data_IF_773692833348
#
_entry.id   IF_773692833348
#
_cell.length_a   1.000
_cell.length_b   1.000
_cell.length_c   1.000
_cell.angle_alpha   90.00
_cell.angle_beta   90.00
_cell.angle_gamma   90.00
#
_symmetry.space_group_name_H-M   'P 1'
#
loop_
_entity.id
_entity.type
_entity.pdbx_description
1 polymer ?
#
# COMPACT_ATOMS: atom_id res chain seq x y z
N UNK A 1 -14.48 -10.77 -10.55
CA UNK A 1 -13.33 -11.47 -11.53
C UNK A 1 -12.11 -10.46 -11.63
N UNK A 2 -10.97 -11.01 -10.95
CA UNK A 2 -10.22 -11.11 -10.95
C UNK A 2 -9.19 -10.58 -12.02
N UNK A 3 -8.54 -9.40 -11.77
CA UNK A 3 -7.26 -9.05 -13.15
C UNK A 3 -5.99 -9.19 -12.03
N UNK A 4 -5.64 -10.35 -11.42
CA UNK A 4 -4.49 -10.49 -11.07
C UNK A 4 -3.78 -11.25 -11.93
N UNK A 5 -2.76 -11.20 -11.87
CA UNK A 5 -1.40 -12.08 -12.57
C UNK A 5 -0.68 -11.59 -13.66
N UNK A 6 -0.89 -10.36 -14.30
CA UNK A 6 0.18 -10.28 -15.50
C UNK A 6 0.80 -8.47 -15.07
N UNK A 7 1.29 -8.38 -13.92
CA UNK A 7 2.80 -7.06 -13.96
C UNK A 7 4.23 -7.46 -13.74
N UNK A 8 4.92 -7.33 -14.62
CA UNK A 8 6.66 -7.71 -14.54
C UNK A 8 7.03 -6.13 -14.51
N UNK A 9 5.73 -4.71 -14.86
CA UNK A 9 5.96 -3.48 -15.13
C UNK A 9 5.14 -2.62 -13.80
N UNK A 10 5.13 -1.98 -12.98
CA UNK A 10 4.61 -1.24 -12.71
C UNK A 10 3.98 -0.13 -12.94
N UNK A 11 2.42 -0.41 -13.32
CA UNK A 11 1.42 0.90 -13.41
C UNK A 11 1.04 1.76 -12.40
N UNK A 12 1.44 3.13 -13.07
CA UNK A 12 1.35 3.94 -11.91
C UNK A 12 -0.70 4.00 -11.85
N UNK A 13 -1.00 4.33 -10.68
CA UNK A 13 -2.66 4.72 -10.63
C UNK A 13 -2.80 6.37 -11.45
N UNK A 14 -2.22 6.73 -11.40
CA UNK A 14 -2.32 8.11 -12.84
C UNK A 14 -1.44 8.40 -12.86
N UNK A 15 -1.49 8.83 -14.40
CA UNK A 15 -0.18 9.62 -14.84
C UNK A 15 0.13 10.94 -14.39
N UNK A 16 2.00 10.07 -14.31
CA UNK A 16 2.99 11.52 -13.86
C UNK A 16 3.93 11.58 -14.82
N UNK A 17 3.59 12.82 -15.82
CA UNK A 17 4.70 13.42 -16.41
C UNK A 17 4.13 12.84 -18.07
N UNK A 18 4.99 12.39 -19.01
CA UNK A 18 4.57 12.04 -20.17
C UNK A 18 3.85 10.74 -20.21
N UNK A 19 4.00 10.09 -19.05
CA UNK A 19 3.36 8.42 -19.45
C UNK A 19 2.00 8.45 -19.58
N UNK A 20 1.82 7.97 -20.77
CA UNK A 20 0.23 7.52 -20.79
C UNK A 20 -0.44 6.57 -20.62
N UNK A 21 0.52 5.55 -19.69
CA UNK A 21 -0.07 4.05 -19.59
C UNK A 21 -0.11 4.03 -18.37
N UNK A 22 -1.15 4.04 -16.89
CA UNK A 22 -1.70 4.19 -16.09
C UNK A 22 -2.68 3.21 -15.97
N UNK A 23 -2.71 2.87 -14.30
CA UNK A 23 -3.95 1.79 -14.16
C UNK A 23 -5.36 2.87 -14.66
N UNK A 24 -5.61 3.85 -14.55
CA UNK A 24 -7.06 4.77 -14.94
C UNK A 24 -7.26 4.45 -16.27
N UNK A 25 -6.00 4.29 -17.16
CA UNK A 25 -6.09 4.33 -18.53
C UNK A 25 -6.61 2.95 -19.04
N UNK A 26 -6.09 1.93 -18.04
CA UNK A 26 -6.22 0.31 -18.32
C UNK A 26 -7.52 0.06 -18.20
N UNK A 27 -8.35 0.62 -16.79
CA UNK A 27 -9.41 0.29 -16.62
C UNK A 27 -10.17 1.21 -17.30
N UNK A 28 -10.15 2.20 -18.16
CA UNK A 28 -11.32 2.76 -19.20
C UNK A 28 -11.13 2.22 -20.35
N UNK A 29 -10.10 1.53 -20.88
CA UNK A 29 -10.03 0.79 -22.28
C UNK A 29 -11.16 -0.84 -21.95
N UNK A 30 -10.93 -1.11 -20.54
CA UNK A 30 -11.32 -2.26 -20.25
C UNK A 30 -12.55 -1.89 -20.04
N UNK A 31 -13.14 -0.86 -19.75
CA UNK A 31 -14.96 -0.22 -19.64
C UNK A 31 -15.09 -0.37 -20.83
N UNK A 32 -14.61 0.37 -21.93
CA UNK A 32 -14.94 0.43 -23.43
C UNK A 32 -15.21 -0.83 -24.05
N UNK A 33 -14.02 -1.52 -23.87
CA UNK A 33 -14.29 -3.23 -23.98
C UNK A 33 -14.95 -4.03 -24.06
N UNK A 34 -15.87 -3.59 -22.62
CA UNK A 34 -16.61 -4.46 -22.01
C UNK A 34 -18.37 -3.81 -22.57
N UNK A 35 -18.51 -2.46 -23.01
CA UNK A 35 -19.82 -1.81 -23.12
C UNK A 35 -20.27 -1.37 -22.04
N UNK A 36 -19.35 -1.00 -21.18
CA UNK A 36 -20.12 -0.12 -20.08
C UNK A 36 -19.70 1.30 -20.36
N UNK A 37 -20.84 2.15 -20.12
CA UNK A 37 -20.72 3.34 -20.21
C UNK A 37 -19.90 4.13 -18.83
N UNK A 38 -19.06 3.89 -18.58
CA UNK A 38 -18.59 4.58 -17.05
C UNK A 38 -16.94 4.88 -17.62
N UNK A 39 -16.12 5.66 -16.50
CA UNK A 39 -14.69 5.65 -16.24
C UNK A 39 -14.18 5.47 -14.98
N UNK A 40 -13.06 5.63 -14.97
CA UNK A 40 -12.49 4.88 -13.99
C UNK A 40 -12.12 6.37 -12.71
N UNK A 41 -12.44 6.22 -11.91
CA UNK A 41 -11.93 7.87 -10.76
C UNK A 41 -11.34 6.90 -9.85
N UNK A 42 -10.12 7.79 -9.83
CA UNK A 42 -9.08 7.27 -8.72
C UNK A 42 -9.64 7.90 -7.55
N UNK A 43 -9.88 7.26 -6.33
CA UNK A 43 -10.44 7.41 -4.84
C UNK A 43 -8.96 7.26 -3.98
N UNK A 44 -7.69 6.47 -4.17
CA UNK A 44 -6.63 6.59 -3.38
C UNK A 44 -5.49 5.87 -3.73
N UNK A 45 -4.68 6.02 -3.25
CA UNK A 45 -3.12 5.77 -3.84
C UNK A 45 -2.55 4.33 -3.44
N UNK A 46 -1.40 4.17 -3.79
CA UNK A 46 -0.81 3.17 -3.04
C UNK A 46 1.09 4.03 -3.51
N UNK A 47 1.48 4.22 -2.72
CA UNK A 47 3.40 4.71 -2.83
C UNK A 47 3.73 3.74 -4.02
N UNK A 48 4.94 4.66 -4.72
CA UNK A 48 5.08 3.97 -6.33
C UNK A 48 6.04 2.98 -5.51
N UNK A 49 5.79 1.76 -6.38
CA UNK A 49 6.34 0.30 -6.57
C UNK A 49 5.51 -0.47 -5.11
N UNK A 50 5.01 0.29 -4.50
CA UNK A 50 3.92 -0.55 -3.53
C UNK A 50 3.17 -1.68 -4.80
N UNK A 51 2.58 -3.08 -4.83
CA UNK A 51 1.88 -3.32 -5.75
C UNK A 51 0.46 -4.03 -4.17
N UNK A 52 -0.45 -4.40 -4.99
CA UNK A 52 -1.85 -4.83 -4.26
C UNK A 52 -3.17 -4.50 -4.84
N UNK A 53 -4.19 -4.33 -3.86
CA UNK A 53 -5.38 -3.78 -3.86
C UNK A 53 -5.76 -2.30 -3.97
N UNK A 54 -6.15 -2.05 -5.47
CA UNK A 54 -6.57 -0.18 -5.33
C UNK A 54 -8.32 -0.50 -5.31
N UNK A 55 -9.10 0.71 -4.76
CA UNK A 55 -10.50 0.89 -5.34
C UNK A 55 -10.44 2.30 -6.18
N UNK A 56 -11.43 2.03 -7.79
CA UNK A 56 -11.15 2.63 -8.37
C UNK A 56 -12.65 2.79 -8.25
N UNK A 57 -13.69 4.15 -8.06
CA UNK A 57 -14.90 4.47 -8.40
C UNK A 57 -15.33 4.71 -10.06
N UNK A 58 -16.86 4.15 -10.16
CA UNK A 58 -17.02 3.72 -11.64
C UNK A 58 -17.67 5.36 -12.47
N UNK A 59 -18.08 6.33 -11.21
CA UNK A 59 -18.15 7.70 -11.60
C UNK A 59 -17.99 8.61 -10.53
N UNK A 60 -18.23 9.85 -10.60
CA UNK A 60 -18.14 10.89 -9.77
C UNK A 60 -18.26 11.39 -8.61
N UNK A 61 -19.75 10.88 -8.50
CA UNK A 61 -20.57 10.92 -7.27
C UNK A 61 -19.91 9.91 -6.35
N UNK A 62 -19.69 8.71 -6.53
CA UNK A 62 -19.03 7.40 -5.91
C UNK A 62 -17.74 8.09 -5.45
N UNK A 63 -17.16 8.71 -6.03
CA UNK A 63 -15.54 9.11 -6.05
C UNK A 63 -15.91 10.18 -4.40
N UNK A 64 -16.32 10.93 -4.94
CA UNK A 64 -16.63 12.00 -4.07
C UNK A 64 -17.28 11.82 -2.25
N UNK A 65 -17.87 10.45 -2.92
CA UNK A 65 -18.48 9.61 -1.26
C UNK A 65 -17.60 9.10 -0.72
N UNK A 66 -17.06 8.67 -1.58
CA UNK A 66 -15.62 8.11 -0.67
C UNK A 66 -14.42 8.69 -0.54
N UNK A 67 -14.15 9.75 -0.90
CA UNK A 67 -13.25 10.73 -0.96
C UNK A 67 -13.50 11.53 0.83
N UNK A 68 -14.74 11.57 1.05
CA UNK A 68 -15.50 12.07 2.06
C UNK A 68 -15.40 12.00 3.34
N UNK A 69 -15.77 10.69 3.11
CA UNK A 69 -15.58 9.50 4.37
C UNK A 69 -14.56 8.53 4.72
N UNK A 70 -13.77 8.67 4.10
CA UNK A 70 -12.24 7.65 3.53
C UNK A 70 -12.33 6.88 5.05
N UNK A 71 -11.83 7.83 5.83
CA UNK A 71 -11.97 6.86 7.65
C UNK A 71 -13.05 6.29 7.75
N UNK A 72 -13.86 6.84 7.65
CA UNK A 72 -15.18 6.04 8.37
C UNK A 72 -15.67 4.62 7.43
N UNK A 73 -15.42 4.76 5.95
CA UNK A 73 -15.63 3.50 5.08
C UNK A 73 -14.72 2.50 5.07
N UNK A 74 -14.16 3.08 5.12
CA UNK A 74 -12.66 1.96 4.67
C UNK A 74 -12.03 1.61 6.23
N UNK A 75 -12.47 0.45 7.13
CA UNK A 75 -12.37 0.26 8.38
C UNK A 75 -11.31 -0.41 8.37
N UNK A 76 -10.55 -1.52 7.17
CA UNK A 76 -9.58 -2.10 7.43
C UNK A 76 -8.57 -2.26 6.15
N UNK A 77 -7.21 -1.75 6.46
CA UNK A 77 -6.32 -1.96 5.11
C UNK A 77 -5.18 -2.58 5.95
N UNK A 78 -4.80 -3.49 4.91
CA UNK A 78 -3.79 -4.28 5.71
C UNK A 78 -2.76 -4.60 4.39
N UNK A 79 -1.16 -4.62 4.76
CA UNK A 79 -0.02 -4.43 3.91
C UNK A 79 0.96 -5.61 4.37
N UNK A 80 1.32 -6.25 2.91
CA UNK A 80 2.42 -7.22 3.95
C UNK A 80 3.56 -6.99 3.00
N UNK A 81 4.51 -7.28 4.23
CA UNK A 81 6.13 -6.94 3.51
C UNK A 81 7.11 -7.73 4.19
N UNK A 82 8.20 -7.56 3.26
CA UNK A 82 9.48 -8.17 3.67
C UNK A 82 10.19 -7.38 4.16
N UNK A 83 10.59 -7.69 5.52
CA UNK A 83 12.11 -6.65 6.19
C UNK A 83 13.57 -7.35 6.02
N UNK A 84 14.39 -6.23 6.24
CA UNK A 84 15.32 -6.73 6.11
C UNK A 84 15.69 -7.38 8.11
N UNK A 85 16.39 -8.60 8.11
CA UNK A 85 16.98 -9.27 9.89
C UNK A 85 15.23 -9.47 9.95
N UNK A 86 15.34 -10.30 11.76
CA UNK A 86 15.12 -10.64 12.67
C UNK A 86 14.34 -9.51 13.59
N UNK A 87 12.53 -9.54 13.39
CA UNK A 87 12.08 -8.38 14.18
C UNK A 87 11.71 -9.59 15.46
N UNK A 88 12.13 -8.69 16.27
CA UNK A 88 11.97 -9.40 17.53
C UNK A 88 10.80 -9.54 18.60
N UNK A 89 10.26 -8.37 18.55
CA UNK A 89 8.54 -8.37 18.49
C UNK A 89 7.69 -8.65 17.80
N UNK A 90 7.56 -9.89 18.24
CA UNK A 90 5.78 -10.57 17.48
C UNK A 90 4.97 -9.53 17.01
N UNK A 91 4.50 -8.21 17.23
CA UNK A 91 3.68 -7.70 17.19
C UNK A 91 4.04 -6.57 17.92
N UNK A 92 3.03 -5.10 17.82
CA UNK A 92 3.34 -3.79 18.12
C UNK A 92 2.68 -2.52 17.47
N UNK A 93 2.80 -1.29 17.67
CA UNK A 93 2.35 -0.19 17.08
C UNK A 93 3.85 0.69 17.29
N UNK A 94 3.40 1.31 15.81
CA UNK A 94 4.42 2.50 15.75
C UNK A 94 3.48 4.01 15.04
N UNK A 95 3.73 4.98 16.10
CA UNK A 95 3.06 6.26 16.77
C UNK A 95 4.19 7.32 16.12
N UNK A 96 4.12 7.98 15.16
CA UNK A 96 4.97 9.23 15.51
C UNK A 96 4.32 10.12 13.98
N UNK A 97 5.14 11.42 14.05
CA UNK A 97 4.75 12.11 12.85
C UNK A 97 5.50 12.26 12.01
N UNK A 98 4.67 12.55 10.64
CA UNK A 98 5.82 12.31 9.39
C UNK A 98 5.41 13.86 8.94
N UNK A 99 6.53 13.93 8.31
CA UNK A 99 6.87 15.01 7.42
C UNK A 99 7.93 14.97 6.20
N UNK A 100 7.51 15.48 5.01
CA UNK A 100 8.30 15.81 4.13
C UNK A 100 9.70 16.64 4.27
N UNK A 101 10.78 16.40 4.18
CA UNK A 101 11.57 17.57 3.80
C UNK A 101 12.09 18.22 2.90
N UNK A 102 13.04 19.27 2.18
CA UNK A 102 12.72 19.93 1.26
C UNK A 102 13.15 19.03 -0.27
N UNK A 103 13.82 17.84 -0.01
CA UNK A 103 14.13 17.02 -0.98
C UNK A 103 13.19 15.99 -1.05
N UNK A 104 11.78 16.21 -0.51
CA UNK A 104 10.21 15.10 -0.84
C UNK A 104 10.92 13.78 -0.09
N UNK A 105 11.86 13.86 1.35
CA UNK A 105 11.96 12.55 1.58
C UNK A 105 11.12 12.96 3.04
N UNK A 106 10.33 11.79 3.14
CA UNK A 106 9.17 11.22 4.37
C UNK A 106 10.40 11.27 5.50
N UNK A 107 10.38 11.63 6.60
CA UNK A 107 11.18 11.44 8.33
C UNK A 107 9.82 11.58 9.28
N UNK A 108 10.35 10.75 10.06
CA UNK A 108 9.72 10.53 11.61
C UNK A 108 10.12 11.47 12.77
N UNK A 109 9.32 12.07 13.32
CA UNK A 109 9.74 12.71 14.61
C UNK A 109 9.09 11.79 16.09
N UNK A 110 9.28 11.49 17.09
CA UNK A 110 8.67 11.43 18.05
C UNK A 110 7.51 12.52 18.53
N UNK A 111 7.83 13.70 18.20
CA UNK A 111 7.32 14.46 19.32
C UNK A 111 7.16 15.38 17.71
N UNK A 112 5.52 16.41 17.71
CA UNK A 112 4.91 17.13 17.27
C UNK A 112 6.26 18.15 16.41
N UNK A 113 6.18 17.95 14.69
CA UNK A 113 7.28 18.59 13.87
C UNK A 113 6.77 19.41 13.16
N UNK A 114 5.69 19.80 13.07
CA UNK A 114 3.97 20.61 12.40
C UNK A 114 4.07 19.12 10.98
N UNK A 115 4.44 18.01 10.97
CA UNK A 115 4.25 16.87 10.31
C UNK A 115 2.68 16.19 10.43
N UNK A 116 2.19 14.85 10.14
CA UNK A 116 1.22 14.64 10.28
C UNK A 116 1.04 13.30 11.25
N UNK A 117 0.21 13.38 11.96
CA UNK A 117 0.11 11.90 13.08
C UNK A 117 0.06 10.41 12.24
N UNK A 118 0.95 9.67 12.09
CA UNK A 118 0.58 8.33 11.59
C UNK A 118 0.89 7.28 12.90
N UNK A 119 -0.35 6.04 12.38
CA UNK A 119 -0.36 5.22 13.34
C UNK A 119 -0.31 3.78 12.06
N UNK A 120 0.74 2.64 12.71
CA UNK A 120 0.56 1.51 12.17
C UNK A 120 1.33 0.56 13.08
N UNK A 121 -0.13 -0.47 13.02
CA UNK A 121 0.17 -1.69 13.42
C UNK A 121 1.35 -2.70 12.83
N UNK A 122 2.00 -3.68 13.43
CA UNK A 122 2.93 -4.56 12.49
C UNK A 122 2.17 -5.98 13.62
N UNK A 123 2.30 -6.98 12.94
CA UNK A 123 2.23 -7.98 13.12
C UNK A 123 3.25 -9.15 11.98
N UNK A 124 4.20 -10.06 13.09
CA UNK A 124 5.02 -10.78 12.17
C UNK A 124 4.51 -11.97 11.98
N UNK A 125 4.22 -12.47 10.59
CA UNK A 125 3.74 -13.70 9.95
C UNK A 125 5.12 -14.75 9.76
N UNK A 126 6.09 -14.76 10.12
CA UNK A 126 6.97 -15.69 9.52
C UNK A 126 8.37 -14.97 9.24
N UNK A 127 9.55 -15.80 9.88
CA UNK A 127 10.73 -15.13 9.94
C UNK A 127 11.56 -16.09 9.92
N UNK A 128 12.85 -15.93 8.74
CA UNK A 128 14.28 -17.05 8.83
C UNK A 128 15.21 -15.97 9.26
N UNK A 129 16.64 -16.74 9.29
CA UNK A 129 17.45 -15.69 9.99
C UNK A 129 17.92 -14.05 9.23
N UNK A 130 17.52 -13.85 7.97
CA UNK A 130 17.67 -12.92 7.16
C UNK A 130 16.62 -11.91 7.28
N UNK A 131 15.06 -12.61 6.92
CA UNK A 131 14.14 -11.54 7.07
C UNK A 131 13.57 -11.67 7.76
N UNK A 132 12.39 -11.03 8.06
CA UNK A 132 10.74 -11.12 8.52
C UNK A 132 9.61 -10.77 7.37
N UNK A 133 8.64 -11.57 7.79
CA UNK A 133 7.04 -11.50 6.73
C UNK A 133 6.36 -10.99 7.97
N UNK A 134 6.19 -9.38 7.77
CA UNK A 134 5.70 -8.80 8.79
C UNK A 134 4.26 -8.34 7.48
N UNK A 135 2.92 -8.19 8.32
CA UNK A 135 1.41 -7.99 8.26
C UNK A 135 1.68 -6.47 8.73
N UNK A 136 1.24 -5.08 8.19
CA UNK A 136 1.06 -3.90 8.59
C UNK A 136 -0.36 -3.62 8.26
N UNK A 137 -1.17 -2.96 9.56
CA UNK A 137 -2.12 -2.81 9.95
C UNK A 137 -2.32 -0.80 9.85
N UNK A 138 -3.23 -0.66 8.91
CA UNK A 138 -2.49 1.14 9.25
C UNK A 138 -4.06 1.68 9.59
N UNK A 139 -4.25 2.49 10.90
CA UNK A 139 -4.80 3.70 11.01
C UNK A 139 -5.26 4.85 9.98
N UNK A 140 -3.99 5.66 9.94
CA UNK A 140 -3.49 6.21 9.42
C UNK A 140 -3.00 6.00 7.60
N UNK A 141 -3.42 6.74 6.61
CA UNK A 141 -2.66 6.78 5.65
C UNK A 141 -1.72 7.74 4.84
N UNK A 142 -0.26 7.97 5.58
CA UNK A 142 0.66 8.95 4.82
C UNK A 142 1.35 8.40 3.90
N UNK A 143 2.11 9.35 2.98
CA UNK A 143 3.06 9.37 2.08
C UNK A 143 3.85 8.30 2.88
N UNK A 144 4.80 7.69 2.36
CA UNK A 144 5.81 6.33 2.23
C UNK A 144 5.66 6.23 3.74
N UNK A 145 3.97 5.58 4.76
CA UNK A 145 4.07 5.38 5.73
C UNK A 145 5.13 4.58 6.53
N UNK A 146 4.03 3.15 5.81
CA UNK A 146 4.96 1.97 6.12
C UNK A 146 6.33 1.31 6.19
N UNK A 147 6.94 2.19 5.04
CA UNK A 147 8.53 2.36 4.30
C UNK A 147 9.17 3.01 5.53
N UNK A 148 8.76 4.50 6.17
CA UNK A 148 9.57 4.88 7.19
C UNK A 148 9.17 4.50 8.63
N UNK A 149 8.42 3.88 8.75
CA UNK A 149 8.12 2.98 9.56
C UNK A 149 8.86 1.51 10.00
N UNK A 150 8.89 1.17 9.17
CA UNK A 150 10.09 -0.02 8.86
C UNK A 150 11.15 0.41 8.67
N UNK A 151 11.43 1.43 8.42
CA UNK A 151 13.29 1.73 8.80
C UNK A 151 13.50 2.71 9.82
N UNK A 152 12.44 2.98 10.81
CA UNK A 152 12.51 3.47 12.39
C UNK A 152 12.52 2.16 13.02
N UNK A 153 11.97 1.10 13.15
CA UNK A 153 12.43 -0.46 13.55
C UNK A 153 13.73 -0.47 13.38
N UNK A 154 14.40 0.02 12.11
CA UNK A 154 15.72 -0.51 11.63
C UNK A 154 15.52 -2.21 11.27
N UNK A 155 14.40 -2.48 10.42
CA UNK A 155 13.89 -3.01 9.35
C UNK A 155 13.54 -2.84 7.93
N UNK A 156 14.48 -2.16 7.80
CA UNK A 156 13.99 -1.29 6.24
C UNK A 156 13.21 -2.37 5.51
N UNK A 157 12.25 -2.18 4.60
CA UNK A 157 12.00 -2.93 3.45
C UNK A 157 12.48 -3.50 2.64
N UNK A 158 12.73 -4.78 2.02
CA UNK A 158 13.55 -5.49 1.15
C UNK A 158 13.26 -4.96 -0.12
N UNK A 159 14.06 -4.05 -1.35
CA UNK A 159 13.97 -3.50 -2.38
C UNK A 159 13.37 -2.38 -2.32
N UNK A 160 13.58 -1.49 -1.32
CA UNK A 160 13.69 -0.01 -0.63
C UNK A 160 14.82 0.91 -1.03
N UNK A 161 14.59 1.67 -2.52
CA UNK A 161 15.48 1.99 -2.96
C UNK A 161 15.72 3.31 -2.25
N UNK A 162 15.05 3.88 -1.36
CA UNK A 162 14.37 5.25 -0.87
C UNK A 162 14.87 4.61 0.94
N UNK A 163 14.81 4.10 1.49
CA UNK A 163 14.30 3.94 3.06
C UNK A 163 15.06 2.68 3.31
N UNK A 164 15.48 2.11 2.29
CA UNK A 164 16.13 0.86 2.38
C UNK A 164 17.68 0.75 2.83
N UNK A 165 18.32 -0.20 3.32
CA UNK A 165 19.57 -0.65 3.15
C UNK A 165 20.39 -0.96 2.03
N UNK A 166 20.15 -0.91 1.13
CA UNK A 166 20.12 -1.96 -0.34
C UNK A 166 19.91 -3.49 -0.83
N UNK A 167 19.28 -3.75 0.75
CA UNK A 167 19.23 -5.35 0.29
C UNK A 167 17.75 -5.38 -0.64
N UNK A 168 17.95 -5.61 -1.81
CA UNK A 168 17.04 -6.16 -2.97
C UNK A 168 16.92 -7.86 -3.49
N UNK A 169 16.36 -8.65 -2.85
CA UNK A 169 16.41 -10.11 -2.91
C UNK A 169 15.60 -10.30 -4.42
N UNK A 170 14.65 -9.63 -4.67
CA UNK A 170 13.72 -10.00 -5.83
C UNK A 170 13.59 -8.98 -6.90
N UNK A 171 14.19 -7.93 -6.61
CA UNK A 171 14.35 -6.62 -7.42
C UNK A 171 13.41 -5.89 -8.14
N UNK A 172 12.42 -5.59 -6.64
CA UNK A 172 11.70 -4.88 -5.99
C UNK A 172 10.97 -4.57 -5.04
N UNK A 173 10.75 -3.86 -4.73
CA UNK A 173 9.96 -3.35 -3.82
C UNK A 173 8.90 -4.27 -2.88
N UNK A 174 9.38 -4.95 -1.83
CA UNK A 174 8.45 -6.24 -0.79
C UNK A 174 7.66 -5.91 -0.13
N UNK A 175 6.70 -4.87 -0.67
CA UNK A 175 5.62 -4.17 -0.28
C UNK A 175 4.24 -4.41 -1.05
N UNK A 176 3.31 -5.07 -0.46
CA UNK A 176 2.07 -5.57 -0.97
C UNK A 176 0.78 -5.37 -0.40
N UNK A 177 0.07 -4.09 -0.53
CA UNK A 177 -1.40 -4.32 -0.31
C UNK A 177 -2.24 -5.03 -0.52
N UNK A 178 -2.59 -6.02 0.79
CA UNK A 178 -3.50 -7.58 0.29
C UNK A 178 -4.94 -7.93 0.72
N UNK A 179 -5.07 -6.92 1.93
CA UNK A 179 -6.22 -6.53 2.31
C UNK A 179 -6.99 -5.24 2.25
N UNK A 180 -7.83 -4.97 1.71
CA UNK A 180 -9.12 -3.97 1.75
C UNK A 180 -10.51 -4.27 2.39
N UNK A 181 -10.74 -3.29 3.15
CA UNK A 181 -12.31 -3.59 3.73
C UNK A 181 -12.87 -2.14 3.91
N UNK A 182 -14.15 -2.05 2.99
CA UNK A 182 -14.80 -0.93 3.16
C UNK A 182 -15.98 -1.29 2.93
N UNK A 183 -17.15 -0.31 3.26
CA UNK A 183 -18.92 0.24 3.32
C UNK A 183 -18.67 0.68 2.19
N UNK A 184 -19.59 -0.38 1.02
CA UNK A 184 -20.13 0.09 0.09
C UNK A 184 -20.65 2.03 -0.02
N UNK A 185 -20.16 2.71 -0.70
CA UNK A 185 -20.54 4.11 -0.37
C UNK A 185 -21.89 4.39 -0.33
N UNK A 186 -22.95 3.60 -1.31
CA UNK A 186 -24.24 3.47 -1.30
C UNK A 186 -25.27 2.76 -0.37
N UNK A 187 -25.19 1.42 -0.40
CA UNK A 187 -25.68 0.44 0.06
C UNK A 187 -25.45 0.21 1.15
N UNK A 188 -24.25 0.50 2.11
CA UNK A 188 -23.47 0.80 2.96
C UNK A 188 -23.12 -1.02 3.25
N UNK A 189 -23.27 -1.94 2.16
CA UNK A 189 -22.60 -3.30 2.79
C UNK A 189 -21.37 -3.28 2.56
N UNK A 190 -20.79 -4.30 3.87
CA UNK A 190 -19.46 -4.52 3.70
C UNK A 190 -18.93 -5.21 2.72
N UNK A 191 -17.67 -4.64 2.19
CA UNK A 191 -17.17 -5.50 1.49
C UNK A 191 -15.92 -5.78 1.45
N UNK A 192 -15.39 -7.08 1.15
CA UNK A 192 -14.27 -7.37 1.99
C UNK A 192 -13.39 -8.01 0.80
N UNK A 193 -11.69 -7.24 0.17
CA UNK A 193 -11.53 -7.92 -0.87
C UNK A 193 -9.91 -8.34 -0.26
N UNK A 194 -9.50 -9.65 -0.67
CA UNK A 194 -8.07 -10.09 -0.32
C UNK A 194 -7.69 -11.01 -2.05
N UNK A 195 -6.00 -10.48 -1.59
CA UNK A 195 -5.13 -11.17 -2.83
C UNK A 195 -3.98 -12.03 -2.07
N UNK A 196 -3.52 -13.09 -2.42
CA UNK A 196 -2.59 -13.97 -2.08
C UNK A 196 -1.45 -12.87 -1.60
N UNK A 197 -0.64 -13.13 -0.20
CA UNK A 197 0.61 -12.63 0.05
C UNK A 197 1.25 -13.43 -1.40
N UNK A 198 2.13 -12.29 -2.24
CA UNK A 198 3.24 -12.67 -3.18
C UNK A 198 3.89 -14.10 -2.95
N UNK A 199 3.66 -14.83 -3.79
CA UNK A 199 4.74 -16.17 -3.93
C UNK A 199 6.41 -16.00 -3.60
N UNK A 200 6.93 -14.65 -4.09
CA UNK A 200 8.16 -14.31 -4.21
C UNK A 200 8.46 -13.78 -2.65
N UNK A 201 7.48 -13.02 -1.85
CA UNK A 201 7.37 -13.12 -0.63
C UNK A 201 7.78 -14.36 0.33
N UNK A 202 6.80 -14.92 -0.24
CA UNK A 202 6.71 -16.79 1.01
C UNK A 202 8.11 -17.14 0.43
N UNK A 203 8.71 -16.87 -0.48
CA UNK A 203 9.67 -18.21 -0.81
C UNK A 203 10.76 -17.75 -0.04
N UNK A 204 10.74 -16.39 0.21
CA UNK A 204 12.15 -15.82 0.62
C UNK A 204 12.28 -15.88 2.07
N UNK A 205 10.95 -16.41 2.39
CA UNK A 205 10.72 -16.64 4.03
C UNK A 205 10.57 -17.93 4.28
N UNK A 206 10.06 -18.76 3.24
CA UNK A 206 9.93 -20.53 2.85
C UNK A 206 8.80 -20.24 3.95
N UNK A 207 7.94 -19.66 3.94
CA UNK A 207 6.63 -19.79 4.37
C UNK A 207 5.51 -20.15 3.62
#
# INVERSE_FOLDING_TARGET
SAASDVYKRQILSMAAGHSTLNVKTVLDDYFKKSHQKCTAHVVHRLDRDTSGLMIYAKDKQTEMLLEQDWHHIVYDRRYVAVVSGVVEAPEGTIANWLKDNKAYITYSSPVDNGGKYAVTHFHVLGQNNDYSLVEYKLETGRKNQIRVHSADMGHPICGDIKYGNGDDPIGRLCLHAYVLCFYHPITHAPMTFETPIPTSFRKLIKY
#
